data_IF_937741683947
#
_entry.id   IF_937741683947
#
_cell.length_a   1.000
_cell.length_b   1.000
_cell.length_c   1.000
_cell.angle_alpha   90.00
_cell.angle_beta   90.00
_cell.angle_gamma   90.00
#
_symmetry.space_group_name_H-M   'P 1'
#
loop_
_entity.id
_entity.type
_entity.pdbx_description
1 polymer ?
#
# COMPACT_ATOMS: atom_id res chain seq x y z
N UNK A 1 9.60 9.94 -21.38
CA UNK A 1 9.67 11.00 -20.27
C UNK A 1 8.75 9.81 -19.29
N UNK A 2 9.13 8.98 -18.26
CA UNK A 2 8.73 8.58 -16.88
C UNK A 2 7.75 9.05 -16.49
N UNK A 3 6.41 9.04 -17.00
CA UNK A 3 5.47 10.02 -15.90
C UNK A 3 5.07 9.72 -14.34
N UNK A 4 4.91 10.12 -13.59
CA UNK A 4 4.50 9.72 -11.93
C UNK A 4 2.93 8.66 -12.55
N UNK A 5 3.32 7.67 -11.76
CA UNK A 5 1.99 6.61 -11.37
C UNK A 5 1.14 7.25 -10.56
N UNK A 6 1.21 7.81 -9.46
CA UNK A 6 0.64 8.58 -8.23
C UNK A 6 1.04 9.56 -8.18
N UNK A 7 -0.10 10.96 -8.21
CA UNK A 7 0.39 12.45 -8.05
C UNK A 7 -0.42 12.91 -6.79
N UNK A 8 0.15 13.26 -5.71
CA UNK A 8 -1.01 13.72 -4.47
C UNK A 8 -0.92 15.03 -4.55
N UNK A 9 -1.41 16.28 -4.21
CA UNK A 9 -0.92 17.35 -4.19
C UNK A 9 -1.98 18.30 -2.94
N UNK A 10 -1.21 18.97 -2.41
CA UNK A 10 -2.05 19.66 -1.07
C UNK A 10 -3.04 18.48 -0.13
N UNK A 11 -2.93 17.67 -0.59
CA UNK A 11 -4.51 16.37 0.07
C UNK A 11 -4.57 17.22 1.79
N UNK A 12 -5.45 16.78 2.07
CA UNK A 12 -6.31 17.28 3.43
C UNK A 12 -7.26 16.60 3.83
N UNK A 13 -7.04 16.22 5.00
CA UNK A 13 -8.21 15.25 5.45
C UNK A 13 -8.41 15.53 6.76
N UNK A 14 -9.76 15.56 7.55
CA UNK A 14 -10.14 15.77 8.93
C UNK A 14 -11.17 14.80 9.57
N UNK A 15 -11.22 14.37 10.36
CA UNK A 15 -12.23 13.51 11.11
C UNK A 15 -12.88 14.59 12.31
N UNK A 16 -14.12 15.31 12.40
CA UNK A 16 -14.32 16.04 13.18
C UNK A 16 -13.78 17.59 13.24
N UNK A 17 -13.59 17.77 14.35
CA UNK A 17 -12.64 18.36 14.36
C UNK A 17 -10.93 18.43 14.79
N UNK A 18 -10.52 16.72 14.60
CA UNK A 18 -9.11 16.36 14.06
C UNK A 18 -8.79 16.44 12.91
N UNK A 19 -8.00 17.49 12.47
CA UNK A 19 -7.27 17.51 11.17
C UNK A 19 -5.89 16.28 11.31
N UNK A 20 -6.13 15.35 10.58
CA UNK A 20 -5.23 14.31 10.65
C UNK A 20 -4.31 14.17 9.08
N UNK A 21 -4.43 15.01 8.02
CA UNK A 21 -3.37 15.30 7.44
C UNK A 21 -3.78 16.92 6.85
N UNK A 22 -2.59 16.99 7.15
CA UNK A 22 -3.03 19.18 6.78
C UNK A 22 -2.85 19.67 5.46
N UNK A 23 -1.60 19.31 4.61
CA UNK A 23 -1.14 19.77 3.55
C UNK A 23 -0.08 18.56 3.41
N UNK A 24 -0.72 17.46 2.00
CA UNK A 24 0.50 16.22 2.11
C UNK A 24 0.76 16.63 0.41
N UNK A 25 2.07 16.58 -0.29
CA UNK A 25 1.98 16.67 -1.57
C UNK A 25 3.20 15.37 -1.82
N UNK A 26 2.62 14.13 -2.70
CA UNK A 26 4.06 13.34 -2.99
C UNK A 26 3.37 13.20 -4.35
N UNK A 27 4.44 12.42 -4.71
CA UNK A 27 4.63 11.61 -6.19
C UNK A 27 5.62 10.33 -6.14
N UNK A 28 4.77 9.30 -7.02
CA UNK A 28 5.87 8.03 -6.82
C UNK A 28 5.92 7.83 -8.36
N UNK A 29 7.05 7.70 -8.69
CA UNK A 29 7.57 7.13 -10.35
C UNK A 29 7.31 5.72 -10.71
N UNK A 30 6.78 5.36 -11.70
CA UNK A 30 7.16 3.85 -11.90
C UNK A 30 8.22 3.14 -11.21
N UNK A 31 7.88 1.86 -11.01
CA UNK A 31 9.30 1.15 -10.08
C UNK A 31 9.69 1.27 -9.23
N UNK A 32 9.34 2.56 -8.64
CA UNK A 32 9.51 3.28 -7.35
C UNK A 32 9.04 2.58 -6.29
N UNK A 33 10.04 1.69 -4.89
CA UNK A 33 9.17 2.02 -4.31
C UNK A 33 9.23 3.10 -2.97
N UNK A 34 8.45 3.51 -2.50
CA UNK A 34 8.54 4.36 -1.33
C UNK A 34 8.13 3.98 -0.14
N UNK A 35 8.76 3.86 1.14
CA UNK A 35 8.37 3.69 2.37
C UNK A 35 8.19 5.42 3.13
N UNK A 36 6.76 4.99 3.40
CA UNK A 36 5.88 6.09 4.68
C UNK A 36 6.33 5.69 6.25
N UNK A 37 7.31 6.45 6.98
CA UNK A 37 7.80 6.17 8.50
C UNK A 37 7.12 7.26 8.95
N UNK A 38 7.13 7.09 10.57
CA UNK A 38 6.55 7.82 11.15
C UNK A 38 5.91 7.42 12.61
N UNK A 39 5.30 8.23 13.52
CA UNK A 39 4.71 7.73 14.70
C UNK A 39 3.56 7.47 14.42
N UNK A 40 3.36 6.29 15.84
CA UNK A 40 1.38 6.39 15.58
C UNK A 40 0.90 7.42 15.39
N UNK A 41 -0.34 7.57 14.89
CA UNK A 41 -1.04 8.34 14.72
C UNK A 41 -0.34 9.92 13.75
N UNK A 42 0.36 9.85 12.99
CA UNK A 42 1.09 10.51 12.08
C UNK A 42 0.12 10.41 10.79
N UNK A 43 -1.19 10.22 10.48
CA UNK A 43 -1.79 9.75 9.21
C UNK A 43 -1.45 9.24 8.09
N UNK A 44 -0.13 8.59 8.69
CA UNK A 44 0.47 7.77 7.35
C UNK A 44 -0.92 6.31 6.59
N UNK A 45 -1.35 5.76 7.60
CA UNK A 45 -2.45 4.80 7.27
C UNK A 45 -3.74 5.62 6.38
N UNK A 46 -4.12 6.87 7.23
CA UNK A 46 -4.84 7.77 6.22
C UNK A 46 -4.51 7.94 5.02
N UNK A 47 -3.41 8.60 4.97
CA UNK A 47 -2.82 8.92 3.74
C UNK A 47 -3.00 7.95 2.89
N UNK A 48 -3.12 6.51 3.32
CA UNK A 48 -2.89 5.34 1.94
C UNK A 48 -4.31 5.02 2.12
N UNK A 49 -5.34 5.16 2.96
CA UNK A 49 -6.60 5.10 2.84
C UNK A 49 -7.70 6.27 1.71
N UNK A 50 -6.73 6.99 2.21
CA UNK A 50 -7.39 8.54 0.90
C UNK A 50 -6.63 8.21 -0.57
N UNK A 51 -5.42 8.06 -0.56
CA UNK A 51 -4.71 7.74 -1.99
C UNK A 51 -5.49 6.45 -2.44
N UNK A 52 -6.05 5.33 -2.09
CA UNK A 52 -6.61 4.40 -2.26
C UNK A 52 -8.11 4.34 -2.15
N UNK A 53 -8.58 6.05 -2.63
CA UNK A 53 -10.13 6.33 -1.84
C UNK A 53 -11.42 5.53 -1.06
N UNK A 54 -10.39 4.86 -0.43
CA UNK A 54 -11.30 4.23 0.54
C UNK A 54 -11.95 5.09 1.57
N UNK A 55 -11.08 5.68 1.68
CA UNK A 55 -11.20 7.53 2.62
C UNK A 55 -11.37 8.91 1.69
N UNK A 56 -12.44 9.36 1.55
CA UNK A 56 -12.79 10.82 1.01
C UNK A 56 -11.64 11.58 1.77
N UNK A 57 -10.68 12.55 0.84
CA UNK A 57 -9.75 13.80 1.14
C UNK A 57 -10.84 14.90 1.31
N UNK A 58 -10.70 15.91 1.93
CA UNK A 58 -11.42 17.05 2.09
C UNK A 58 -10.84 18.39 1.29
N UNK A 59 -9.72 18.01 0.77
CA UNK A 59 -8.99 19.12 -0.18
C UNK A 59 -8.10 18.22 -1.01
N UNK A 60 -7.61 19.48 -1.89
CA UNK A 60 -6.25 19.09 -2.74
C UNK A 60 -6.39 17.74 -3.79
N UNK A 61 -5.60 17.67 -4.68
CA UNK A 61 -5.55 16.67 -5.88
C UNK A 61 -5.31 15.42 -6.01
N UNK A 62 -5.82 14.36 -6.45
CA UNK A 62 -5.37 12.48 -6.32
C UNK A 62 -5.55 12.30 -7.82
N UNK A 63 -4.22 12.02 -8.54
CA UNK A 63 -3.91 11.25 -9.68
C UNK A 63 -3.24 10.43 -10.08
N UNK A 64 -3.95 9.43 -10.86
CA UNK A 64 -3.49 7.96 -11.52
C UNK A 64 -2.79 7.87 -13.01
N UNK A 65 -1.52 7.74 -12.89
CA UNK A 65 -1.30 7.59 -14.64
C UNK A 65 -1.95 9.09 -15.35
N UNK A 66 -1.84 10.20 -14.56
CA UNK A 66 -2.28 11.24 -15.02
C UNK A 66 -3.30 11.50 -15.19
N UNK A 67 -4.33 10.59 -14.74
CA UNK A 67 -5.82 10.67 -14.72
C UNK A 67 -6.17 10.86 -13.10
N UNK A 68 -7.42 12.09 -13.48
CA UNK A 68 -7.61 12.82 -12.15
C UNK A 68 -8.49 11.54 -11.55
N UNK A 69 -8.53 11.57 -10.09
CA UNK A 69 -9.48 10.41 -9.34
C UNK A 69 -10.62 11.76 -8.73
N UNK A 70 -9.47 12.58 -7.90
CA UNK A 70 -10.17 13.66 -7.29
C UNK A 70 -9.78 14.66 -7.52
N UNK A 71 -10.44 15.95 -7.38
CA UNK A 71 -9.86 17.64 -7.50
C UNK A 71 -9.95 18.43 -6.65
N UNK A 72 -9.83 19.62 -6.34
CA UNK A 72 -10.37 21.38 -5.75
C UNK A 72 -11.28 21.89 -6.80
N UNK A 73 -12.47 22.08 -6.61
CA UNK A 73 -13.39 22.64 -7.05
C UNK A 73 -14.08 24.27 -6.14
N UNK A 74 -13.87 25.34 -6.16
CA UNK A 74 -15.05 26.10 -5.57
C UNK A 74 -14.59 25.79 -3.85
N UNK A 75 -13.43 25.68 -3.36
CA UNK A 75 -13.02 25.27 -2.24
C UNK A 75 -13.38 23.44 -1.96
N UNK A 76 -13.82 22.66 -2.67
CA UNK A 76 -14.09 21.51 -1.98
C UNK A 76 -13.34 20.35 -3.22
N UNK A 77 -12.94 19.64 -2.43
CA UNK A 77 -12.76 18.45 -3.45
C UNK A 77 -14.09 17.39 -3.84
N UNK A 78 -13.64 17.31 -5.19
CA UNK A 78 -14.54 16.31 -6.26
C UNK A 78 -13.84 15.59 -6.22
N UNK A 79 -14.82 14.35 -6.38
CA UNK A 79 -14.12 13.00 -7.08
C UNK A 79 -14.93 12.65 -8.46
N UNK A 80 -14.11 12.59 -9.28
CA UNK A 80 -14.74 12.04 -10.98
C UNK A 80 -15.76 11.51 -10.81
N UNK A 81 -16.29 11.01 -11.54
CA UNK A 81 -17.55 9.81 -12.28
C UNK A 81 -17.11 8.42 -11.16
N UNK A 82 -18.37 7.81 -11.08
CA UNK A 82 -18.43 6.38 -10.47
C UNK A 82 -17.45 5.66 -11.69
N UNK A 83 -17.80 6.09 -13.25
CA UNK A 83 -17.30 4.92 -13.86
C UNK A 83 -15.71 5.01 -14.17
N UNK A 84 -15.40 6.49 -13.82
CA UNK A 84 -14.25 6.96 -13.69
C UNK A 84 -12.95 6.28 -12.70
N UNK A 85 -13.74 6.10 -11.56
CA UNK A 85 -13.50 5.45 -9.98
C UNK A 85 -13.14 4.35 -10.78
N UNK A 86 -14.13 3.59 -11.22
CA UNK A 86 -14.11 2.38 -11.64
C UNK A 86 -13.17 2.06 -12.25
N UNK A 87 -12.46 2.45 -12.82
CA UNK A 87 -11.44 2.32 -14.31
C UNK A 87 -10.13 2.32 -13.25
N UNK A 88 -10.31 3.97 -12.67
CA UNK A 88 -8.98 3.98 -11.95
C UNK A 88 -9.06 3.04 -10.54
N UNK A 89 -9.36 2.12 -9.91
CA UNK A 89 -9.39 1.40 -9.01
C UNK A 89 -8.87 0.38 -9.49
N UNK A 90 -8.49 -0.11 -11.12
CA UNK A 90 -7.55 -0.97 -11.44
C UNK A 90 -6.49 -1.00 -11.69
N UNK A 91 -5.99 0.53 -11.12
CA UNK A 91 -4.67 0.82 -11.46
C UNK A 91 -4.16 0.42 -10.38
N UNK A 92 -4.44 0.24 -9.37
CA UNK A 92 -3.79 -0.18 -7.34
C UNK A 92 -4.57 -1.42 -6.84
N UNK A 93 -3.54 -2.17 -6.15
CA UNK A 93 -4.19 -2.69 -5.13
C UNK A 93 -3.88 -2.60 -3.77
N UNK A 94 -4.18 -2.85 -2.55
CA UNK A 94 -3.89 -2.93 -1.02
C UNK A 94 -4.16 -3.70 -0.67
N UNK A 95 -2.93 -3.74 0.28
CA UNK A 95 -2.76 -5.21 1.10
C UNK A 95 -2.66 -4.40 2.96
N UNK A 96 -3.70 -4.91 2.98
CA UNK A 96 -3.88 -4.28 4.64
C UNK A 96 -3.22 -4.81 5.83
N UNK A 97 -3.40 -4.09 7.20
CA UNK A 97 -2.50 -4.71 8.33
C UNK A 97 -3.19 -6.46 8.65
N UNK A 98 -4.48 -6.11 8.66
CA UNK A 98 -5.45 -7.24 9.47
C UNK A 98 -5.94 -8.37 8.05
N UNK A 99 -5.00 -8.58 7.21
CA UNK A 99 -5.38 -9.74 6.21
C UNK A 99 -6.03 -9.41 5.07
N UNK A 100 -7.28 -9.29 6.14
CA UNK A 100 -9.19 -8.71 5.17
C UNK A 100 -9.24 -10.23 4.05
N UNK A 101 -9.68 -11.13 4.52
CA UNK A 101 -9.86 -12.60 4.05
C UNK A 101 -11.13 -12.36 4.30
N UNK A 102 -11.39 -13.00 2.91
CA UNK A 102 -13.29 -13.63 3.28
C UNK A 102 -13.51 -15.06 3.80
N UNK A 103 -13.75 -14.48 5.41
CA UNK A 103 -13.87 -15.90 5.73
C UNK A 103 -14.19 -17.29 5.45
N UNK A 104 -15.31 -16.91 4.94
CA UNK A 104 -16.03 -17.93 4.19
C UNK A 104 -15.71 -18.42 2.77
N UNK A 105 -14.32 -17.80 2.45
CA UNK A 105 -14.20 -18.02 0.94
C UNK A 105 -12.59 -19.10 0.77
N UNK A 106 -12.32 -20.11 0.33
CA UNK A 106 -11.00 -20.80 0.16
C UNK A 106 -10.21 -19.86 0.02
N UNK A 107 -8.90 -19.83 -0.13
CA UNK A 107 -7.66 -19.21 -0.45
C UNK A 107 -8.05 -18.70 -2.09
N UNK A 108 -8.02 -19.90 -2.64
CA UNK A 108 -8.55 -19.20 -4.49
C UNK A 108 -9.41 -18.59 -4.50
N UNK A 109 -10.39 -18.74 -3.30
CA UNK A 109 -12.26 -18.07 -4.14
C UNK A 109 -11.69 -16.34 -3.56
N UNK A 110 -11.06 -16.11 -2.53
CA UNK A 110 -10.10 -14.86 -2.38
C UNK A 110 -9.74 -13.98 -3.24
N UNK A 111 -9.06 -15.04 -4.44
CA UNK A 111 -7.71 -14.43 -5.15
C UNK A 111 -8.83 -14.41 -6.32
N UNK A 112 -9.52 -15.40 -7.16
CA UNK A 112 -9.71 -15.28 -7.92
C UNK A 112 -11.58 -13.95 -8.24
N UNK A 113 -12.01 -13.99 -7.53
CA UNK A 113 -13.60 -13.47 -6.99
C UNK A 113 -13.30 -11.92 -7.62
N UNK A 114 -12.20 -11.22 -7.20
CA UNK A 114 -12.28 -9.90 -7.75
C UNK A 114 -12.04 -9.86 -9.67
N UNK A 115 -10.68 -10.59 -9.79
CA UNK A 115 -10.90 -10.44 -10.93
C UNK A 115 -11.67 -11.27 -11.99
N UNK A 116 -12.62 -11.98 -11.37
CA UNK A 116 -13.88 -12.32 -12.54
C UNK A 116 -15.16 -11.06 -12.33
N UNK A 117 -15.21 -10.45 -11.09
CA UNK A 117 -16.84 -9.83 -10.64
C UNK A 117 -15.78 -8.09 -11.37
N UNK A 118 -14.84 -8.02 -10.98
CA UNK A 118 -14.49 -6.58 -11.21
C UNK A 118 -13.78 -5.86 -12.53
N UNK A 119 -12.99 -7.45 -13.29
CA UNK A 119 -12.26 -7.45 -14.31
C UNK A 119 -12.60 -8.00 -15.58
N UNK A 120 -14.12 -9.12 -15.44
CA UNK A 120 -14.83 -9.55 -16.00
C UNK A 120 -14.28 -10.79 -16.90
N UNK A 121 -12.83 -11.10 -16.17
CA UNK A 121 -12.11 -12.59 -16.76
C UNK A 121 -12.77 -14.16 -16.70
N UNK A 122 -12.72 -14.79 -17.33
CA UNK A 122 -13.04 -16.07 -17.27
C UNK A 122 -12.96 -17.13 -16.13
N UNK A 123 -13.67 -17.36 -15.45
CA UNK A 123 -12.93 -18.28 -14.51
C UNK A 123 -11.57 -19.26 -14.44
N UNK A 124 -11.94 -19.67 -15.71
CA UNK A 124 -10.42 -20.74 -16.11
C UNK A 124 -9.17 -19.89 -16.30
N UNK A 125 -9.82 -18.40 -17.02
CA UNK A 125 -8.07 -17.43 -17.44
C UNK A 125 -7.91 -16.89 -15.48
N UNK A 126 -8.84 -16.68 -14.98
CA UNK A 126 -8.50 -16.12 -13.30
C UNK A 126 -8.02 -17.36 -12.02
N UNK A 127 -8.15 -18.58 -12.35
CA UNK A 127 -7.76 -19.86 -11.49
C UNK A 127 -6.66 -19.75 -12.06
N UNK A 128 -6.09 -20.34 -13.66
CA UNK A 128 -5.21 -19.84 -13.99
C UNK A 128 -3.53 -18.52 -13.02
N UNK A 129 -4.48 -18.02 -13.52
CA UNK A 129 -3.65 -16.71 -12.99
C UNK A 129 -3.45 -16.61 -10.94
N UNK A 130 -4.38 -17.02 -10.32
CA UNK A 130 -4.30 -17.76 -9.15
C UNK A 130 -3.11 -18.88 -8.64
N UNK A 131 -3.22 -19.78 -9.48
CA UNK A 131 -2.19 -20.68 -9.60
C UNK A 131 -0.78 -20.15 -9.41
N UNK A 132 -0.33 -19.36 -10.65
CA UNK A 132 1.05 -19.02 -10.48
C UNK A 132 1.25 -17.77 -9.82
N UNK A 133 -0.01 -17.06 -9.07
CA UNK A 133 0.49 -16.15 -7.38
C UNK A 133 0.60 -17.19 -6.42
N UNK A 134 0.05 -18.15 -6.19
CA UNK A 134 -0.06 -19.08 -5.32
C UNK A 134 1.36 -20.17 -5.67
N UNK A 135 1.82 -20.47 -6.81
CA UNK A 135 3.02 -21.14 -6.49
C UNK A 135 4.32 -19.77 -6.41
N UNK A 136 4.47 -18.56 -6.86
CA UNK A 136 5.22 -17.94 -6.83
C UNK A 136 5.35 -17.07 -5.23
N UNK A 137 4.10 -17.35 -4.73
CA UNK A 137 4.39 -17.01 -2.93
C UNK A 137 4.47 -18.29 -1.95
N UNK A 138 5.04 -19.60 -2.38
CA UNK A 138 4.70 -20.80 -1.82
C UNK A 138 3.41 -21.36 -0.87
N UNK A 139 2.66 -21.19 -1.88
CA UNK A 139 0.97 -21.40 -1.63
C UNK A 139 0.05 -22.51 -2.03
N UNK A 140 0.89 -23.61 -2.91
CA UNK A 140 0.32 -23.92 -3.91
C UNK A 140 -0.52 -25.00 -3.69
N UNK A 141 -0.30 -25.04 -2.50
CA UNK A 141 -0.51 -27.00 -0.99
C UNK A 141 -2.23 -26.44 -0.41
N UNK A 142 -1.99 -24.83 -0.19
CA UNK A 142 -2.89 -23.91 0.68
C UNK A 142 -4.40 -23.46 -0.42
N UNK A 143 -4.50 -23.94 -1.88
CA UNK A 143 -5.46 -23.60 -2.64
C UNK A 143 -6.70 -23.60 -2.23
N UNK A 144 -7.18 -24.66 -1.83
CA UNK A 144 -8.22 -24.86 -1.22
C UNK A 144 -8.58 -24.87 0.46
N UNK A 145 -7.75 -24.37 0.71
CA UNK A 145 -7.81 -24.40 2.22
C UNK A 145 -8.79 -22.90 2.66
N UNK A 146 -8.66 -23.07 3.76
CA UNK A 146 -9.83 -21.46 4.50
C UNK A 146 -8.85 -20.89 5.08
N UNK A 147 -9.34 -19.10 5.73
CA UNK A 147 -8.69 -18.43 6.55
C UNK A 147 -7.59 -19.44 7.59
N UNK A 148 -8.62 -19.66 8.62
CA UNK A 148 -8.66 -20.28 9.86
C UNK A 148 -7.76 -21.32 9.62
N UNK A 149 -7.56 -21.97 8.22
CA UNK A 149 -6.59 -23.11 8.31
C UNK A 149 -4.92 -22.70 8.21
N UNK A 150 -4.87 -21.86 7.91
CA UNK A 150 -3.56 -20.68 7.86
C UNK A 150 -2.95 -19.61 8.75
N UNK A 151 -1.46 -19.80 8.71
CA UNK A 151 -0.51 -19.29 9.76
C UNK A 151 -1.06 -17.41 9.49
N UNK A 152 -0.29 -16.57 9.98
CA UNK A 152 -0.85 -15.01 10.16
C UNK A 152 0.10 -14.63 8.73
N UNK A 153 1.39 -15.45 8.32
CA UNK A 153 2.19 -15.12 7.34
C UNK A 153 1.69 -15.57 6.00
N UNK A 154 0.64 -16.87 6.22
CA UNK A 154 0.74 -17.55 4.86
C UNK A 154 -0.90 -16.44 4.43
N UNK A 155 -1.74 -16.12 5.84
CA UNK A 155 -2.94 -14.98 5.55
C UNK A 155 -2.70 -13.91 4.87
N UNK A 156 -1.09 -13.33 5.43
CA UNK A 156 -1.00 -12.25 4.78
C UNK A 156 -0.41 -11.90 3.19
N UNK A 157 0.15 -13.21 2.79
CA UNK A 157 0.57 -13.78 1.48
C UNK A 157 -0.85 -13.94 0.73
N UNK A 158 -1.25 -14.45 0.96
CA UNK A 158 -2.69 -14.87 -0.03
C UNK A 158 -3.66 -13.38 -0.50
N UNK A 159 -3.27 -12.30 0.78
CA UNK A 159 -3.70 -11.09 0.70
C UNK A 159 -3.30 -10.03 -0.49
N UNK A 160 -1.47 -10.32 -0.06
CA UNK A 160 -0.82 -9.97 -1.29
C UNK A 160 -1.76 -11.09 -2.79
N UNK A 161 -1.39 -12.20 -2.63
CA UNK A 161 -2.14 -12.64 -3.88
C UNK A 161 -3.19 -12.16 -4.27
N UNK A 162 -4.26 -11.88 -4.01
CA UNK A 162 -5.49 -11.21 -4.40
C UNK A 162 -5.52 -10.11 -4.28
N UNK A 163 -4.22 -9.11 -4.10
CA UNK A 163 -3.89 -7.72 -4.41
C UNK A 163 -3.46 -7.68 -6.23
N UNK A 164 -2.47 -8.30 -6.03
CA UNK A 164 -1.95 -8.58 -7.46
C UNK A 164 -2.75 -9.22 -8.52
N UNK A 165 -3.76 -10.20 -8.34
CA UNK A 165 -4.92 -11.36 -9.22
C UNK A 165 -5.33 -9.82 -10.18
N UNK A 166 -5.73 -8.57 -9.81
CA UNK A 166 -6.33 -7.77 -10.64
C UNK A 166 -4.85 -7.12 -11.71
N UNK A 167 -3.66 -7.72 -11.31
CA UNK A 167 -2.52 -6.76 -12.00
C UNK A 167 -2.26 -5.57 -12.25
N UNK A 168 -2.44 -4.69 -10.65
CA UNK A 168 -2.18 -3.44 -10.38
C UNK A 168 -0.98 -2.63 -11.20
N UNK A 169 -1.03 -1.56 -11.42
CA UNK A 169 0.20 -0.52 -11.50
C UNK A 169 0.93 -0.39 -10.67
N UNK A 170 0.59 -0.29 -9.23
CA UNK A 170 1.21 0.36 -7.97
C UNK A 170 0.28 -0.79 -6.92
N UNK A 171 1.23 -1.27 -5.85
CA UNK A 171 0.46 -1.97 -4.57
C UNK A 171 1.17 -1.25 -3.44
N UNK A 172 -0.45 -0.69 -2.77
CA UNK A 172 -0.08 0.22 -1.05
C UNK A 172 -0.18 -0.94 0.00
N UNK A 173 0.91 -1.10 0.97
CA UNK A 173 1.01 -1.85 2.24
C UNK A 173 0.82 -1.14 3.00
N UNK A 174 -0.30 -1.07 3.99
CA UNK A 174 -0.73 -0.77 5.30
C UNK A 174 -0.43 -1.68 6.12
N UNK A 175 0.77 -0.84 7.12
CA UNK A 175 1.64 -1.72 8.16
C UNK A 175 1.64 -3.76 7.79
N UNK A 176 1.93 -4.41 6.62
CA UNK A 176 1.59 -5.60 6.34
C UNK A 176 2.50 -6.73 7.58
N UNK A 177 3.10 -6.12 8.12
CA UNK A 177 3.75 -7.24 9.03
C UNK A 177 3.39 -7.14 10.83
N UNK A 178 2.86 -6.19 11.03
CA UNK A 178 2.56 -5.62 12.28
C UNK A 178 1.64 -6.31 12.69
N UNK A 179 0.67 -7.27 12.36
CA UNK A 179 -0.09 -8.35 13.00
C UNK A 179 0.79 -9.96 13.25
N UNK A 180 1.99 -9.70 12.74
CA UNK A 180 2.91 -11.13 12.28
C UNK A 180 3.68 -11.35 13.48
N UNK A 181 4.08 -12.59 14.22
CA UNK A 181 5.15 -12.71 14.95
C UNK A 181 6.75 -12.24 13.87
N UNK A 182 7.73 -12.37 14.83
CA UNK A 182 9.05 -11.98 14.16
C UNK A 182 9.31 -12.99 13.23
N UNK A 183 8.93 -14.33 13.09
CA UNK A 183 9.42 -15.20 12.53
C UNK A 183 8.81 -15.20 11.16
N UNK A 184 6.98 -15.28 11.17
CA UNK A 184 6.38 -14.78 10.09
C UNK A 184 6.53 -13.03 9.24
N UNK A 185 7.28 -12.41 9.85
CA UNK A 185 7.19 -11.22 9.31
C UNK A 185 8.46 -11.72 8.35
N UNK A 186 9.83 -12.11 8.48
CA UNK A 186 11.11 -12.44 7.28
C UNK A 186 10.19 -12.66 6.29
N UNK A 187 9.22 -13.82 6.04
CA UNK A 187 8.58 -14.61 5.17
C UNK A 187 7.76 -13.36 4.02
N UNK A 188 6.79 -12.65 4.82
CA UNK A 188 6.12 -11.60 4.03
C UNK A 188 7.66 -10.73 3.90
N UNK A 189 7.87 -9.97 3.98
CA UNK A 189 9.08 -9.16 3.62
C UNK A 189 9.80 -9.81 2.58
N UNK A 190 10.14 -11.34 2.60
CA UNK A 190 10.75 -11.87 1.72
C UNK A 190 9.70 -11.91 0.60
N UNK A 191 8.70 -11.63 0.50
CA UNK A 191 7.82 -11.67 -0.91
C UNK A 191 7.98 -10.32 -1.40
N UNK A 192 7.87 -9.30 -0.42
CA UNK A 192 7.96 -7.90 -0.82
C UNK A 192 8.83 -7.26 -1.50
N UNK A 193 10.25 -7.54 -1.20
CA UNK A 193 11.57 -7.51 -1.59
C UNK A 193 11.97 -8.03 -3.04
N UNK A 194 10.78 -9.75 -3.51
CA UNK A 194 10.58 -10.06 -4.76
C UNK A 194 9.84 -9.32 -5.65
N UNK A 195 8.95 -8.87 -5.18
CA UNK A 195 8.29 -7.95 -5.74
C UNK A 195 8.67 -6.70 -6.13
N UNK A 196 9.59 -5.66 -5.13
CA UNK A 196 11.01 -4.99 -5.68
C UNK A 196 11.61 -5.22 -6.63
N UNK A 197 12.40 -6.93 -6.81
CA UNK A 197 13.20 -6.85 -7.84
C UNK A 197 12.57 -6.88 -9.00
N UNK A 198 11.17 -7.25 -9.30
CA UNK A 198 10.25 -7.43 -10.54
C UNK A 198 9.57 -6.13 -10.52
N UNK A 199 10.69 -4.99 -10.08
CA UNK A 199 9.87 -3.34 -10.54
C UNK A 199 8.90 -3.12 -10.07
N UNK A 200 7.81 -3.37 -9.43
CA UNK A 200 6.23 -3.48 -9.06
C UNK A 200 6.69 -1.65 -7.96
N UNK A 201 5.94 -1.19 -8.14
CA UNK A 201 5.71 0.42 -7.86
C UNK A 201 4.93 0.13 -6.71
N UNK A 202 5.24 0.56 -5.55
CA UNK A 202 5.04 0.50 -4.23
C UNK A 202 5.24 1.24 -3.06
N UNK A 203 4.15 1.76 -2.45
CA UNK A 203 4.12 2.55 -1.33
C UNK A 203 3.71 1.79 -0.11
N UNK A 204 4.95 1.38 0.90
CA UNK A 204 4.94 0.75 2.09
C UNK A 204 4.67 1.78 3.48
N UNK A 205 3.63 1.93 3.95
CA UNK A 205 3.78 2.00 5.57
C UNK A 205 4.25 0.93 6.21
N UNK A 206 5.47 1.27 7.17
CA UNK A 206 6.05 0.09 7.69
C UNK A 206 6.65 0.79 9.03
N UNK A 207 6.82 -0.11 9.98
CA UNK A 207 7.45 0.26 11.39
C UNK A 207 8.82 -0.91 11.29
N UNK A 208 9.18 -1.36 10.49
CA UNK A 208 10.35 -1.78 10.22
C UNK A 208 11.38 -1.29 9.29
N UNK A 209 12.03 -0.71 10.22
CA UNK A 209 13.43 0.84 9.73
C UNK A 209 14.27 0.11 8.89
N UNK A 210 14.88 -1.56 9.40
CA UNK A 210 15.74 -2.10 8.07
C UNK A 210 15.21 -2.17 7.06
N UNK A 211 14.10 -2.93 7.12
CA UNK A 211 13.82 -3.39 5.58
C UNK A 211 13.49 -2.13 4.96
N UNK A 212 12.84 -0.60 5.44
CA UNK A 212 12.75 0.27 4.52
C UNK A 212 14.02 1.12 4.03
N UNK A 213 15.06 0.57 4.97
CA UNK A 213 16.24 0.75 4.70
C UNK A 213 16.79 0.32 3.02
N UNK A 214 16.74 -1.27 3.30
CA UNK A 214 17.20 -2.27 2.51
C UNK A 214 16.45 -1.92 1.19
N UNK A 215 15.35 -1.51 1.49
CA UNK A 215 14.38 -1.99 -0.20
C UNK A 215 14.11 -0.30 -0.91
N UNK A 216 13.72 0.22 -0.10
CA UNK A 216 13.23 1.72 -0.32
C UNK A 216 14.08 2.52 -1.53
N UNK A 217 13.75 3.06 -2.49
CA UNK A 217 14.52 4.43 -3.46
C UNK A 217 14.64 5.43 -2.96
N UNK A 218 13.23 5.94 -1.57
CA UNK A 218 12.72 6.98 -1.05
C UNK A 218 11.91 6.53 0.14
N UNK A 219 12.57 7.69 1.32
CA UNK A 219 11.66 7.47 2.55
C UNK A 219 11.00 8.84 2.55
N UNK A 220 9.90 8.21 3.28
CA UNK A 220 9.17 9.82 3.58
C UNK A 220 8.39 9.93 5.17
N UNK A 221 9.24 10.93 6.38
CA UNK A 221 9.27 10.70 7.34
C UNK A 221 7.75 11.83 7.92
N UNK A 222 6.41 10.96 8.28
CA UNK A 222 5.60 11.90 8.78
C UNK A 222 5.32 11.98 9.86
N UNK A 223 5.05 13.35 10.82
CA UNK A 223 4.79 13.35 12.09
C UNK A 223 3.61 14.32 11.71
N UNK A 224 2.61 14.81 12.99
CA UNK A 224 1.22 15.29 13.06
C UNK A 224 0.83 15.98 11.61
N UNK A 225 0.62 14.58 10.95
CA UNK A 225 -0.43 15.08 9.95
C UNK A 225 0.66 16.28 8.14
N UNK A 226 1.82 15.89 8.40
CA UNK A 226 2.53 16.49 7.60
C UNK A 226 3.83 16.10 7.44
N UNK A 227 4.43 15.94 5.73
CA UNK A 227 5.89 15.66 5.10
C UNK A 227 7.14 15.96 6.05
N UNK A 228 7.44 15.49 7.11
CA UNK A 228 8.42 16.24 7.53
C UNK A 228 9.78 16.66 6.94
N UNK A 229 10.03 15.49 6.22
CA UNK A 229 11.45 15.00 5.56
C UNK A 229 10.93 14.32 4.60
N UNK A 230 11.77 13.87 3.22
CA UNK A 230 11.71 12.74 2.32
C UNK A 230 12.82 12.96 2.01
N UNK A 231 13.64 11.76 1.40
CA UNK A 231 15.28 11.74 0.41
C UNK A 231 15.35 10.11 0.48
N UNK A 232 16.39 9.78 -0.09
CA UNK A 232 16.97 8.69 0.17
C UNK A 232 17.39 7.49 1.37
N UNK A 233 17.01 6.41 1.57
CA UNK A 233 17.51 5.49 2.50
C UNK A 233 18.27 6.59 3.27
N UNK A 234 19.49 6.67 2.77
CA UNK A 234 20.92 7.23 3.60
C UNK A 234 20.91 8.70 3.88
N UNK A 235 19.80 9.91 3.23
CA UNK A 235 19.84 11.02 3.78
C UNK A 235 18.58 10.61 4.94
N UNK A 236 17.82 10.07 4.88
CA UNK A 236 17.20 10.00 6.18
C UNK A 236 17.41 9.12 7.54
N UNK A 237 18.49 8.30 7.17
CA UNK A 237 19.13 7.66 7.90
C UNK A 237 20.34 8.83 9.04
N UNK A 238 20.83 9.57 8.22
CA UNK A 238 22.08 10.45 8.73
C UNK A 238 21.13 11.68 8.54
N UNK A 239 19.67 11.97 8.52
CA UNK A 239 19.06 13.00 8.32
C UNK A 239 19.71 14.10 9.99
N UNK A 240 20.24 15.27 9.14
CA UNK A 240 20.55 16.92 10.17
C UNK A 240 19.14 16.94 10.96
N UNK A 241 18.04 16.68 10.93
CA UNK A 241 16.93 16.56 11.66
C UNK A 241 16.75 15.64 12.72
N UNK A 242 16.84 16.41 14.10
CA UNK A 242 16.94 15.83 15.44
C UNK A 242 15.78 14.93 15.69
N UNK A 243 14.39 15.68 15.23
CA UNK A 243 12.76 14.49 15.45
C UNK A 243 13.06 13.25 14.39
N UNK A 244 13.93 13.42 13.05
CA UNK A 244 13.73 12.45 12.13
C UNK A 244 14.74 11.16 13.05
N UNK A 245 16.00 11.68 13.64
CA UNK A 245 17.20 10.92 14.62
C UNK A 245 16.68 10.07 15.69
N UNK A 246 15.90 11.16 16.56
CA UNK A 246 15.16 10.57 17.33
C UNK A 246 14.02 9.23 16.66
N UNK A 247 13.30 9.29 16.41
CA UNK A 247 12.67 8.77 15.84
C UNK A 247 13.26 7.14 15.62
N UNK A 248 14.08 6.92 14.23
CA UNK A 248 14.91 5.88 13.91
C UNK A 248 15.62 5.25 14.96
N UNK A 249 16.58 6.49 15.76
CA UNK A 249 16.84 5.81 16.81
C UNK A 249 16.34 5.02 18.33
N UNK A 250 15.01 5.56 18.35
CA UNK A 250 13.93 4.57 19.43
C UNK A 250 13.47 3.25 18.31
N UNK A 251 13.45 3.46 17.35
CA UNK A 251 12.87 2.18 16.87
C UNK A 251 13.57 0.85 16.08
N UNK A 252 15.09 0.95 16.36
CA UNK A 252 16.19 0.42 15.87
C UNK A 252 17.16 0.33 17.33
N UNK A 253 16.91 0.76 18.11
CA UNK A 253 17.40 0.26 19.44
C UNK A 253 16.60 -0.70 20.97
N UNK A 254 15.19 -1.20 19.95
CA UNK A 254 14.46 -2.12 20.43
C UNK A 254 14.73 -3.15 20.41
#
# INVERSE_FOLDING_TARGET
MSGNFLEIKNMKKTFGELEVIKDISLSVKEGEVVSVIGPSGSGKSTLLRCATMLEKMDGGELSYLGERAAYEENGKCVYVSKADRKRIHKYFGLVFQNFNLFPHYSVLKNIIDAPMTVAGISRKEAEERAEKLLAQLGLSEKRAAYPYQLSGGQQQRVSIARALALQPKILFFDEPTSALDPELTGEVLKVIRQLAQEHMTMIIVTHEMQFARELSDRIIFMEQGVICQEGTPEELFNSPNARVREFIGRVMNV
#
